data_IF_665411968792
#
_entry.id   IF_665411968792
#
_cell.length_a   1.000
_cell.length_b   1.000
_cell.length_c   1.000
_cell.angle_alpha   90.00
_cell.angle_beta   90.00
_cell.angle_gamma   90.00
#
_symmetry.space_group_name_H-M   'P 1'
#
loop_
_entity.id
_entity.type
_entity.pdbx_description
1 polymer ?
#
# COMPACT_ATOMS: atom_id res chain seq x y z
N UNK A 1 23.24 10.76 41.67
CA UNK A 1 24.08 9.86 41.89
C UNK A 1 22.90 8.22 41.54
N UNK A 2 22.05 8.26 42.62
CA UNK A 2 20.71 7.33 42.19
C UNK A 2 19.73 6.91 40.87
N UNK A 3 19.51 8.78 40.77
CA UNK A 3 18.42 8.85 39.77
C UNK A 3 19.48 8.57 38.38
N UNK A 4 20.81 8.67 38.17
CA UNK A 4 21.81 8.67 36.78
C UNK A 4 21.81 7.19 36.92
N UNK A 5 22.03 6.18 37.92
CA UNK A 5 22.14 4.78 37.72
C UNK A 5 20.74 4.10 37.41
N UNK A 6 19.59 4.52 37.96
CA UNK A 6 18.52 4.21 37.61
C UNK A 6 18.07 4.24 35.77
N UNK A 7 18.78 6.00 35.43
CA UNK A 7 18.23 5.88 34.29
C UNK A 7 19.56 5.66 33.23
N UNK A 8 20.24 4.94 33.32
CA UNK A 8 21.53 3.90 32.55
C UNK A 8 21.49 2.67 32.73
N UNK A 9 20.60 2.07 33.79
CA UNK A 9 19.56 0.96 33.86
C UNK A 9 18.55 0.46 32.99
N UNK A 10 17.56 1.83 32.70
CA UNK A 10 16.99 1.84 31.58
C UNK A 10 17.27 2.00 30.48
N UNK A 11 18.49 2.28 30.32
CA UNK A 11 18.99 3.17 29.01
C UNK A 11 19.27 1.58 28.37
N UNK A 12 20.28 1.10 29.24
CA UNK A 12 21.11 -0.48 28.86
C UNK A 12 19.86 -1.19 28.14
N UNK A 13 18.51 -1.70 29.13
CA UNK A 13 17.56 -2.62 29.04
C UNK A 13 16.72 -2.39 27.96
N UNK A 14 17.03 -0.85 27.56
CA UNK A 14 15.67 -0.24 26.46
C UNK A 14 16.94 -0.73 24.87
N UNK A 15 18.02 -0.85 25.28
CA UNK A 15 19.01 -1.12 24.19
C UNK A 15 19.23 -2.85 23.87
N UNK A 16 18.81 -3.39 24.54
CA UNK A 16 19.45 -4.70 24.83
C UNK A 16 17.86 -5.22 24.19
N UNK A 17 16.30 -4.55 24.84
CA UNK A 17 15.27 -5.17 23.60
C UNK A 17 15.37 -4.47 22.14
N UNK A 18 15.79 -3.69 22.18
CA UNK A 18 15.77 -2.89 20.93
C UNK A 18 16.93 -4.40 20.23
N UNK A 19 17.96 -4.48 20.46
CA UNK A 19 18.72 -5.36 19.73
C UNK A 19 18.54 -7.05 19.52
N UNK A 20 17.07 -7.23 20.32
CA UNK A 20 16.64 -8.70 20.76
C UNK A 20 15.29 -8.61 19.28
N UNK A 21 14.82 -7.16 19.07
CA UNK A 21 13.69 -6.66 18.46
C UNK A 21 14.23 -6.59 16.93
N UNK A 22 16.03 -6.33 16.94
CA UNK A 22 16.41 -6.09 15.97
C UNK A 22 16.68 -7.48 15.24
N UNK A 23 17.35 -8.57 15.78
CA UNK A 23 17.64 -9.45 15.62
C UNK A 23 16.20 -10.76 15.26
N UNK A 24 15.34 -10.28 15.50
CA UNK A 24 13.87 -11.15 15.25
C UNK A 24 13.67 -10.62 14.00
N UNK A 25 13.23 -8.99 13.68
CA UNK A 25 13.32 -7.81 12.52
C UNK A 25 14.31 -8.50 11.51
N UNK A 26 15.40 -8.47 11.73
CA UNK A 26 16.31 -8.57 10.36
C UNK A 26 16.35 -9.90 9.71
N UNK A 27 15.70 -10.96 10.32
CA UNK A 27 15.16 -12.25 9.70
C UNK A 27 14.23 -12.21 9.19
N UNK A 28 13.13 -11.51 9.44
CA UNK A 28 11.74 -10.79 8.63
C UNK A 28 12.22 -10.27 7.63
N UNK A 29 12.99 -9.28 7.81
CA UNK A 29 13.50 -8.34 6.93
C UNK A 29 14.44 -8.79 5.51
N UNK A 30 15.61 -9.79 6.20
CA UNK A 30 15.94 -10.32 4.97
C UNK A 30 15.04 -11.32 3.74
N UNK A 31 13.95 -11.55 4.31
CA UNK A 31 12.87 -12.11 3.75
C UNK A 31 12.17 -11.83 2.94
N UNK A 32 11.95 -10.39 3.43
CA UNK A 32 11.04 -9.57 2.54
C UNK A 32 11.66 -8.64 1.45
N UNK A 33 13.04 -8.37 1.73
CA UNK A 33 13.78 -8.02 0.80
C UNK A 33 14.09 -8.72 0.10
N UNK A 34 14.31 -10.09 0.25
CA UNK A 34 14.42 -11.69 -0.98
C UNK A 34 13.42 -11.31 -1.56
N UNK A 35 11.83 -11.14 -1.40
CA UNK A 35 11.07 -11.45 -2.34
C UNK A 35 11.43 -10.68 -3.64
N UNK A 36 10.62 -9.57 -3.63
CA UNK A 36 10.78 -8.49 -4.47
C UNK A 36 11.74 -8.82 -5.24
N UNK A 37 13.10 -8.78 -4.62
CA UNK A 37 14.26 -9.13 -5.33
C UNK A 37 14.47 -10.06 -6.25
N UNK A 38 13.96 -11.12 -5.72
CA UNK A 38 14.01 -12.21 -6.47
C UNK A 38 12.81 -11.91 -7.71
N UNK A 39 11.52 -11.22 -7.43
CA UNK A 39 11.05 -10.92 -8.09
C UNK A 39 11.04 -10.39 -9.58
N UNK A 40 12.08 -8.88 -9.29
CA UNK A 40 12.93 -8.38 -10.02
C UNK A 40 13.48 -9.34 -11.15
N UNK A 41 14.32 -10.23 -10.63
CA UNK A 41 15.50 -10.79 -10.98
C UNK A 41 14.75 -11.87 -12.34
N UNK A 42 14.24 -12.50 -11.92
CA UNK A 42 13.25 -13.60 -13.17
C UNK A 42 12.95 -12.37 -13.59
N UNK A 43 12.09 -11.57 -13.49
CA UNK A 43 11.46 -10.54 -14.67
C UNK A 43 12.55 -9.78 -15.38
N UNK A 44 13.42 -9.78 -15.30
CA UNK A 44 14.51 -9.33 -15.45
C UNK A 44 15.17 -10.27 -16.47
N UNK A 45 15.19 -11.63 -16.09
CA UNK A 45 15.90 -12.48 -17.08
C UNK A 45 14.92 -13.02 -17.86
N UNK A 46 13.85 -12.85 -18.09
CA UNK A 46 12.45 -13.15 -18.98
C UNK A 46 12.16 -11.90 -19.70
N UNK A 47 12.83 -10.75 -19.27
CA UNK A 47 12.64 -9.62 -20.30
C UNK A 47 13.75 -9.80 -21.93
N UNK A 48 14.65 -10.34 -20.84
CA UNK A 48 16.04 -10.84 -22.25
C UNK A 48 15.43 -11.50 -23.07
N UNK A 49 14.97 -12.97 -22.81
CA UNK A 49 14.37 -13.65 -23.59
C UNK A 49 13.28 -13.53 -24.57
N UNK A 50 12.17 -12.28 -23.95
CA UNK A 50 10.78 -11.84 -24.80
C UNK A 50 11.46 -10.62 -25.46
N UNK A 51 12.59 -10.01 -24.95
CA UNK A 51 13.05 -9.32 -26.23
C UNK A 51 13.85 -9.59 -27.45
N UNK A 52 14.60 -10.60 -27.29
CA UNK A 52 14.91 -11.37 -28.04
C UNK A 52 13.68 -12.30 -29.51
N UNK A 53 12.69 -12.53 -28.90
CA UNK A 53 11.28 -13.15 -29.70
C UNK A 53 10.74 -12.09 -30.10
N UNK A 54 10.82 -10.68 -29.53
CA UNK A 54 10.68 -9.56 -29.94
C UNK A 54 11.52 -8.95 -31.28
N UNK A 55 12.71 -9.14 -31.02
CA UNK A 55 13.50 -8.70 -32.06
C UNK A 55 13.88 -9.72 -33.82
N UNK A 56 12.97 -10.96 -32.91
CA UNK A 56 13.51 -12.07 -34.35
C UNK A 56 11.93 -11.42 -35.42
N UNK A 57 10.76 -11.66 -34.83
CA UNK A 57 9.52 -11.19 -34.96
C UNK A 57 9.39 -9.73 -35.74
N UNK A 58 10.11 -9.09 -35.30
CA UNK A 58 10.49 -7.50 -35.96
C UNK A 58 10.89 -7.71 -37.23
N UNK A 59 12.30 -8.56 -37.37
CA UNK A 59 13.10 -8.89 -38.07
C UNK A 59 12.74 -9.76 -39.71
N UNK A 60 11.40 -10.60 -38.82
CA UNK A 60 10.59 -11.64 -39.65
C UNK A 60 9.36 -10.30 -40.43
N UNK A 61 8.74 -9.61 -39.67
CA UNK A 61 7.67 -8.59 -40.12
C UNK A 61 8.27 -8.04 -41.62
N UNK A 62 9.53 -7.01 -41.17
CA UNK A 62 10.61 -6.41 -42.24
C UNK A 62 10.75 -6.57 -43.43
N UNK A 63 10.63 -8.33 -43.61
CA UNK A 63 11.18 -8.63 -44.51
C UNK A 63 9.60 -8.77 -45.69
N UNK A 64 8.75 -8.70 -44.91
CA UNK A 64 7.26 -8.87 -45.77
C UNK A 64 7.62 -7.45 -46.55
N UNK A 65 6.40 -8.20 -47.61
CA UNK A 65 5.92 -6.30 -48.32
C UNK A 65 4.77 -6.03 -47.62
N UNK A 66 4.62 -5.81 -46.78
CA UNK A 66 3.82 -4.88 -45.66
C UNK A 66 3.04 -3.43 -46.25
N UNK A 67 2.03 -3.36 -47.10
CA UNK A 67 1.58 -1.97 -47.31
C UNK A 67 1.15 -1.52 -45.86
N UNK A 68 1.04 0.03 -46.51
CA UNK A 68 0.99 1.09 -44.98
C UNK A 68 -0.24 0.73 -43.71
N UNK A 69 -1.30 0.20 -44.73
CA UNK A 69 -2.67 0.01 -43.95
C UNK A 69 -2.71 -0.87 -42.88
N UNK A 70 -1.77 -1.99 -43.62
CA UNK A 70 -1.48 -3.44 -42.65
C UNK A 70 -0.50 -3.02 -41.36
N UNK A 71 0.40 -2.10 -41.27
CA UNK A 71 1.50 -1.84 -40.19
C UNK A 71 0.42 -0.84 -39.30
N UNK A 72 -0.02 0.17 -40.30
CA UNK A 72 -0.94 1.05 -39.21
C UNK A 72 -2.32 0.05 -38.25
N UNK A 73 -2.28 -1.17 -38.98
CA UNK A 73 -3.05 -1.88 -38.10
C UNK A 73 -2.57 -2.97 -36.89
N UNK A 74 -1.25 -3.45 -37.43
CA UNK A 74 -0.48 -3.69 -36.09
C UNK A 74 -0.39 -2.49 -35.27
N UNK A 75 0.01 -1.62 -35.45
CA UNK A 75 0.29 -0.55 -34.76
C UNK A 75 -0.67 -0.30 -33.49
N UNK A 76 -1.86 0.02 -34.39
CA UNK A 76 -3.42 0.06 -33.40
C UNK A 76 -3.59 -0.92 -32.41
N UNK A 77 -3.27 -2.03 -32.58
CA UNK A 77 -3.83 -3.33 -32.19
C UNK A 77 -2.76 -3.35 -30.84
N UNK A 78 -1.79 -2.95 -31.05
CA UNK A 78 -0.31 -2.97 -30.24
C UNK A 78 -0.65 -1.85 -28.71
N UNK A 79 -0.83 -1.04 -29.61
CA UNK A 79 -1.34 0.56 -29.19
C UNK A 79 -2.54 0.03 -28.31
N UNK A 80 -3.65 -0.39 -28.68
CA UNK A 80 -4.84 -0.69 -28.28
C UNK A 80 -4.82 -1.57 -26.25
N UNK A 81 -3.61 -2.53 -26.72
CA UNK A 81 -3.50 -3.85 -25.81
C UNK A 81 -2.80 -2.89 -24.71
N UNK A 82 -1.52 -2.18 -24.96
CA UNK A 82 -0.63 -1.47 -24.01
C UNK A 82 -1.40 -0.51 -23.36
N UNK A 83 -2.75 -0.02 -24.15
CA UNK A 83 -3.61 1.06 -23.04
C UNK A 83 -4.60 0.44 -22.19
N UNK A 84 -5.16 -0.58 -22.39
CA UNK A 84 -6.40 -1.50 -21.83
C UNK A 84 -5.99 -1.28 -20.45
N UNK A 85 -5.06 -1.26 -20.29
CA UNK A 85 -4.67 -1.77 -18.53
C UNK A 85 -5.26 -3.34 -18.50
N UNK A 86 -3.77 -3.97 -17.31
CA UNK A 86 -4.13 -5.22 -17.09
C UNK A 86 -5.41 -5.37 -15.98
N UNK A 87 -6.68 -5.58 -16.80
CA UNK A 87 -7.68 -6.24 -15.43
C UNK A 87 -7.40 -7.58 -15.74
N UNK A 88 -7.09 -8.25 -14.36
CA UNK A 88 -6.50 -9.18 -14.61
C UNK A 88 -8.28 -10.36 -14.86
N UNK A 89 -8.37 -11.22 -15.77
CA UNK A 89 -9.27 -11.83 -15.63
C UNK A 89 -9.43 -12.73 -15.02
N UNK A 90 -10.36 -13.23 -14.20
CA UNK A 90 -10.26 -14.69 -13.41
C UNK A 90 -10.06 -16.35 -14.20
N UNK A 91 -9.63 -16.87 -13.84
CA UNK A 91 -9.22 -18.13 -14.27
C UNK A 91 -10.17 -18.57 -15.08
N UNK A 92 -11.31 -18.78 -14.89
CA UNK A 92 -12.53 -19.39 -15.79
C UNK A 92 -12.56 -18.37 -17.22
N UNK A 93 -12.08 -17.25 -17.28
CA UNK A 93 -12.43 -15.94 -18.18
C UNK A 93 -11.25 -15.90 -19.42
N UNK A 94 -10.05 -16.40 -18.26
CA UNK A 94 -9.02 -16.18 -19.09
C UNK A 94 -8.66 -17.74 -19.73
N UNK A 95 -9.53 -18.76 -19.88
CA UNK A 95 -9.46 -19.89 -20.11
C UNK A 95 -10.46 -20.08 -21.12
N UNK A 96 -11.95 -19.19 -21.00
CA UNK A 96 -12.52 -19.10 -21.87
C UNK A 96 -12.32 -18.35 -23.20
N UNK A 97 -11.31 -17.46 -22.92
CA UNK A 97 -10.86 -16.45 -23.84
C UNK A 97 -9.72 -17.19 -24.67
N UNK A 98 -8.64 -17.42 -23.91
CA UNK A 98 -7.74 -18.50 -24.49
C UNK A 98 -8.42 -19.63 -26.07
N UNK A 99 -9.69 -20.69 -25.36
CA UNK A 99 -10.31 -21.08 -26.10
C UNK A 99 -10.40 -20.80 -27.56
N UNK A 100 -11.13 -19.47 -27.27
CA UNK A 100 -12.04 -18.82 -28.47
C UNK A 100 -11.00 -18.20 -29.38
N UNK A 101 -9.92 -18.01 -28.55
CA UNK A 101 -8.20 -17.37 -29.81
C UNK A 101 -7.65 -18.66 -30.59
N UNK A 102 -7.71 -19.33 -30.14
CA UNK A 102 -7.32 -20.84 -30.64
C UNK A 102 -7.93 -21.35 -31.58
N UNK A 103 -9.31 -21.21 -31.20
CA UNK A 103 -10.06 -21.33 -32.64
C UNK A 103 -10.30 -20.51 -33.43
N UNK A 104 -10.03 -19.37 -33.17
CA UNK A 104 -9.86 -18.02 -34.55
C UNK A 104 -8.24 -18.59 -35.47
N UNK A 105 -7.61 -18.85 -34.40
CA UNK A 105 -6.48 -18.90 -35.20
C UNK A 105 -5.98 -19.98 -36.10
N UNK A 106 -6.86 -21.54 -35.22
CA UNK A 106 -6.70 -22.78 -36.41
C UNK A 106 -7.58 -22.22 -37.65
N UNK A 107 -8.75 -22.17 -37.62
CA UNK A 107 -9.45 -21.69 -38.52
C UNK A 107 -8.65 -20.58 -39.72
N UNK A 108 -7.73 -20.07 -39.58
CA UNK A 108 -6.73 -19.23 -40.24
C UNK A 108 -5.82 -19.85 -40.52
N UNK A 109 -5.40 -21.83 -40.22
CA UNK A 109 -4.27 -22.17 -40.52
C UNK A 109 -3.03 -21.99 -39.72
N UNK A 110 -3.04 -21.50 -38.44
CA UNK A 110 -2.01 -21.67 -37.43
C UNK A 110 -1.77 -22.97 -36.98
N UNK A 111 -1.02 -23.12 -36.87
CA UNK A 111 -0.44 -24.87 -36.31
C UNK A 111 -0.11 -24.84 -34.69
N UNK A 112 0.20 -23.95 -34.01
CA UNK A 112 0.87 -23.47 -33.26
C UNK A 112 -0.07 -22.61 -32.26
N UNK A 113 -1.02 -22.78 -32.44
CA UNK A 113 -2.52 -21.54 -32.22
C UNK A 113 -2.62 -21.66 -30.60
N UNK A 114 -2.88 -22.90 -29.87
CA UNK A 114 -2.73 -23.09 -28.72
C UNK A 114 -1.27 -22.37 -27.42
N UNK A 115 -0.40 -22.08 -28.08
CA UNK A 115 1.07 -21.44 -27.48
C UNK A 115 0.69 -19.61 -27.62
N UNK A 116 0.25 -19.75 -28.92
CA UNK A 116 -0.11 -17.83 -29.54
C UNK A 116 -1.51 -17.56 -28.73
N UNK A 117 -2.28 -18.53 -28.48
CA UNK A 117 -4.43 -18.21 -27.92
C UNK A 117 -3.78 -17.79 -26.28
N UNK A 118 -2.41 -18.82 -25.70
CA UNK A 118 -2.40 -18.65 -24.07
C UNK A 118 -1.83 -17.16 -24.05
N UNK A 119 -0.76 -16.87 -24.99
CA UNK A 119 -0.07 -15.14 -25.07
C UNK A 119 -1.05 -14.48 -25.09
N UNK A 120 -2.05 -14.34 -25.95
CA UNK A 120 -2.68 -13.20 -26.48
C UNK A 120 -3.87 -13.40 -25.65
N UNK A 121 -3.97 -14.26 -24.73
CA UNK A 121 -5.14 -13.91 -23.94
C UNK A 121 -4.63 -13.57 -22.47
N UNK A 122 -3.57 -13.90 -22.13
CA UNK A 122 -3.01 -12.22 -21.31
C UNK A 122 -2.57 -11.12 -21.06
N UNK A 123 -2.79 -10.72 -22.52
CA UNK A 123 -2.70 -9.62 -23.06
C UNK A 123 -4.02 -9.02 -23.18
N UNK A 124 -5.14 -9.87 -22.99
CA UNK A 124 -6.88 -9.54 -23.27
C UNK A 124 -7.13 -9.15 -24.30
N UNK A 125 -5.90 -9.91 -25.61
CA UNK A 125 -6.38 -9.73 -27.15
C UNK A 125 -8.02 -10.29 -26.77
N UNK A 126 -8.57 -9.24 -27.43
CA UNK A 126 -10.16 -9.48 -28.03
C UNK A 126 -10.45 -10.26 -29.39
N UNK A 127 -11.31 -11.33 -29.74
CA UNK A 127 -11.61 -11.93 -30.70
C UNK A 127 -11.66 -11.28 -31.85
N UNK A 128 -12.34 -9.94 -31.94
CA UNK A 128 -12.48 -9.28 -33.28
C UNK A 128 -11.23 -8.81 -33.20
N UNK A 129 -10.55 -8.61 -32.64
CA UNK A 129 -9.27 -7.53 -32.53
C UNK A 129 -8.38 -8.44 -33.48
N UNK A 130 -8.58 -10.06 -32.66
CA UNK A 130 -8.08 -11.01 -33.39
C UNK A 130 -8.34 -11.11 -35.21
N UNK A 131 -9.62 -11.63 -35.36
CA UNK A 131 -10.11 -11.56 -36.47
C UNK A 131 -10.21 -10.61 -37.36
N UNK A 132 -10.02 -9.26 -37.19
CA UNK A 132 -9.48 -7.51 -37.75
C UNK A 132 -8.52 -7.94 -38.16
N UNK A 133 -7.37 -8.38 -37.46
CA UNK A 133 -5.59 -8.31 -37.73
C UNK A 133 -6.01 -9.44 -38.77
N UNK A 134 -5.84 -10.79 -38.81
CA UNK A 134 -5.60 -11.88 -39.29
C UNK A 134 -6.78 -11.69 -41.03
N UNK A 135 -7.99 -10.83 -41.11
CA UNK A 135 -8.54 -10.31 -42.27
C UNK A 135 -7.75 -9.74 -43.68
N UNK A 136 -6.73 -9.19 -42.82
CA UNK A 136 -5.56 -8.37 -43.72
C UNK A 136 -3.89 -8.62 -44.00
N UNK A 137 -4.00 -9.75 -43.38
CA UNK A 137 -2.09 -10.09 -43.47
C UNK A 137 -2.44 -11.51 -43.95
N UNK A 138 -1.64 -12.25 -44.67
CA UNK A 138 -1.01 -13.67 -45.08
C UNK A 138 -0.51 -14.24 -43.55
N UNK A 139 -0.68 -15.66 -43.82
CA UNK A 139 -0.14 -16.49 -42.76
C UNK A 139 1.17 -15.94 -41.74
N UNK A 140 2.01 -15.97 -42.84
CA UNK A 140 3.45 -15.45 -42.05
C UNK A 140 3.45 -14.41 -41.82
N UNK A 141 2.94 -13.45 -42.42
CA UNK A 141 2.89 -11.92 -41.91
C UNK A 141 1.86 -12.09 -40.19
N UNK A 142 0.56 -12.30 -40.11
CA UNK A 142 0.07 -12.30 -38.93
C UNK A 142 0.54 -12.80 -37.98
N UNK A 143 1.48 -14.19 -38.02
CA UNK A 143 2.17 -15.17 -37.13
C UNK A 143 3.31 -13.97 -36.46
N UNK A 144 4.27 -13.73 -37.22
CA UNK A 144 4.94 -12.38 -37.11
C UNK A 144 4.36 -11.16 -36.57
N UNK A 145 3.46 -10.78 -36.68
CA UNK A 145 2.67 -9.64 -35.81
C UNK A 145 2.45 -9.74 -35.05
N UNK A 146 1.50 -11.18 -34.41
CA UNK A 146 0.95 -11.75 -33.10
C UNK A 146 2.10 -12.20 -32.52
N UNK A 147 3.57 -12.27 -32.77
CA UNK A 147 4.65 -12.61 -31.74
C UNK A 147 4.93 -11.54 -31.56
N UNK A 148 5.01 -10.44 -32.09
CA UNK A 148 5.55 -9.46 -32.02
C UNK A 148 4.61 -8.20 -30.80
N UNK A 149 3.15 -8.28 -30.94
CA UNK A 149 1.87 -8.02 -30.24
C UNK A 149 2.43 -8.53 -28.93
N UNK A 150 1.78 -9.61 -28.85
CA UNK A 150 2.76 -10.80 -27.21
C UNK A 150 3.22 -10.00 -26.75
N UNK A 151 4.99 -10.73 -27.51
CA UNK A 151 5.88 -9.78 -26.76
C UNK A 151 6.01 -8.30 -26.30
N UNK A 152 5.64 -7.76 -27.15
CA UNK A 152 5.44 -6.06 -26.00
C UNK A 152 4.67 -6.12 -25.42
N UNK A 153 3.37 -6.79 -25.47
CA UNK A 153 2.50 -6.73 -24.01
C UNK A 153 2.99 -7.74 -23.21
N UNK A 154 4.15 -8.60 -23.30
CA UNK A 154 4.74 -9.58 -21.96
C UNK A 154 5.70 -8.33 -21.39
N UNK A 155 6.41 -8.08 -22.14
CA UNK A 155 7.83 -6.76 -22.04
C UNK A 155 6.82 -5.64 -20.66
N UNK A 156 5.69 -5.28 -21.44
CA UNK A 156 5.10 -3.79 -20.35
C UNK A 156 4.43 -4.95 -19.08
N UNK A 157 3.99 -6.02 -19.10
CA UNK A 157 3.97 -6.85 -17.95
C UNK A 157 5.29 -7.10 -17.53
N UNK A 158 6.19 -7.51 -17.48
CA UNK A 158 7.68 -7.43 -16.82
C UNK A 158 7.93 -5.96 -16.25
N UNK A 159 7.98 -5.44 -16.94
CA UNK A 159 8.55 -3.67 -16.70
C UNK A 159 7.73 -3.35 -15.09
N UNK A 160 6.52 -3.49 -14.86
CA UNK A 160 5.25 -2.72 -14.31
C UNK A 160 6.12 -3.80 -13.02
N UNK A 161 6.44 -4.70 -13.46
CA UNK A 161 6.17 -6.26 -11.97
C UNK A 161 7.94 -5.78 -11.52
N UNK A 162 8.96 -5.25 -12.70
CA UNK A 162 10.23 -4.87 -11.99
C UNK A 162 10.13 -3.21 -10.97
N UNK A 163 8.88 -2.55 -11.68
CA UNK A 163 8.55 -1.81 -10.85
C UNK A 163 8.32 -1.61 -9.60
N UNK A 164 7.38 -2.20 -9.84
CA UNK A 164 6.34 -2.51 -8.10
C UNK A 164 7.51 -3.33 -7.38
N UNK A 165 8.24 -4.23 -7.85
CA UNK A 165 9.33 -5.33 -7.17
C UNK A 165 10.39 -3.79 -6.35
N UNK A 166 10.89 -3.07 -7.13
CA UNK A 166 11.51 -2.25 -6.81
C UNK A 166 10.99 -0.99 -6.21
N UNK A 167 9.64 -0.12 -6.28
CA UNK A 167 9.01 0.47 -5.44
C UNK A 167 9.03 -0.23 -3.87
N UNK A 168 8.38 -1.36 -3.98
CA UNK A 168 8.60 -2.45 -2.51
C UNK A 168 9.86 -2.75 -1.72
N UNK A 169 11.12 -2.83 -2.33
CA UNK A 169 12.24 -2.52 -2.15
C UNK A 169 12.55 -1.25 -1.00
N UNK A 170 12.33 -0.07 -1.89
CA UNK A 170 12.47 1.50 -1.38
C UNK A 170 11.78 1.74 -0.19
N UNK A 171 10.33 1.00 -0.11
CA UNK A 171 9.70 1.42 1.23
C UNK A 171 9.59 0.39 2.03
N UNK A 172 9.80 -1.12 1.83
CA UNK A 172 10.90 -1.41 2.87
C UNK A 172 12.18 -0.87 3.35
N UNK A 173 13.01 -0.68 2.87
CA UNK A 173 14.42 0.65 3.10
C UNK A 173 14.01 1.45 4.21
N UNK A 174 12.80 2.17 3.26
CA UNK A 174 12.39 3.94 4.58
C UNK A 174 12.18 3.07 5.58
N UNK A 175 11.32 2.24 5.58
CA UNK A 175 11.19 2.11 6.94
C UNK A 175 11.95 1.38 7.87
N UNK A 176 12.66 0.87 7.17
CA UNK A 176 13.94 0.19 7.85
C UNK A 176 14.72 1.53 9.01
N UNK A 177 14.79 2.67 8.13
CA UNK A 177 15.51 3.59 7.91
C UNK A 177 14.92 4.52 9.12
N UNK A 178 13.86 4.69 9.13
CA UNK A 178 12.87 5.31 10.33
C UNK A 178 12.89 4.29 11.05
N UNK A 179 12.77 3.51 11.25
CA UNK A 179 12.88 2.82 12.79
C UNK A 179 14.44 2.82 13.58
N UNK A 180 15.31 2.86 12.28
CA UNK A 180 16.54 2.93 12.97
C UNK A 180 17.24 4.15 13.65
N UNK A 181 16.47 5.06 13.09
CA UNK A 181 17.02 6.73 12.91
C UNK A 181 15.93 7.61 13.88
N UNK A 182 15.10 6.63 14.58
CA UNK A 182 14.34 7.38 15.28
C UNK A 182 14.90 8.61 17.09
N UNK A 183 15.77 8.10 17.07
CA UNK A 183 16.51 8.79 18.36
C UNK A 183 17.19 10.16 18.47
N UNK A 184 17.33 10.59 16.76
CA UNK A 184 18.43 12.09 16.78
C UNK A 184 17.52 13.19 16.73
N UNK A 185 16.25 13.09 17.04
CA UNK A 185 15.82 14.44 16.84
C UNK A 185 15.16 14.93 18.97
N UNK A 186 15.46 15.94 19.49
CA UNK A 186 14.99 16.21 20.42
C UNK A 186 13.78 16.30 20.56
N UNK A 187 13.21 15.51 21.80
CA UNK A 187 11.74 15.62 22.05
C UNK A 187 11.18 17.28 22.57
N UNK A 188 10.21 17.74 21.68
CA UNK A 188 10.21 19.04 22.09
C UNK A 188 8.54 18.72 22.16
N UNK A 189 7.40 20.27 22.75
CA UNK A 189 5.74 20.12 22.97
C UNK A 189 5.47 20.36 21.59
N UNK A 190 4.71 19.52 21.15
CA UNK A 190 4.49 18.85 20.16
C UNK A 190 3.00 19.35 19.61
N UNK A 191 2.02 20.19 18.80
CA UNK A 191 0.47 20.27 19.10
C UNK A 191 0.10 18.96 18.26
N UNK A 192 -0.51 18.30 18.93
CA UNK A 192 -1.73 17.17 18.05
C UNK A 192 -2.26 17.17 17.26
N UNK A 193 -3.31 18.26 17.53
CA UNK A 193 -4.20 18.69 16.65
C UNK A 193 -3.65 19.55 14.87
N UNK A 194 -2.28 20.30 15.03
CA UNK A 194 -1.57 21.15 13.99
C UNK A 194 -0.68 19.65 13.13
N UNK A 195 -0.64 18.45 14.20
CA UNK A 195 0.53 17.16 13.60
C UNK A 195 -0.78 16.55 12.84
N UNK A 196 -1.85 16.48 13.11
CA UNK A 196 -3.13 15.65 12.59
C UNK A 196 -3.41 16.33 11.69
N UNK A 197 -3.60 17.69 11.27
CA UNK A 197 -4.06 18.42 10.03
C UNK A 197 -2.58 18.13 9.10
N UNK A 198 -1.64 18.56 9.07
CA UNK A 198 -0.01 18.31 8.64
C UNK A 198 0.12 16.79 7.86
N UNK A 199 -0.73 16.07 8.84
CA UNK A 199 -0.57 14.76 8.12
C UNK A 199 -1.73 14.29 7.24
N UNK A 200 -2.76 15.05 7.43
CA UNK A 200 -4.48 14.96 6.68
C UNK A 200 -3.76 15.72 5.27
N UNK A 201 -3.36 16.87 5.33
CA UNK A 201 -2.90 17.58 4.01
C UNK A 201 -2.02 16.62 2.89
N UNK A 202 -0.97 15.88 4.04
CA UNK A 202 -0.06 15.30 3.03
C UNK A 202 -0.56 13.90 2.62
N UNK A 203 -1.51 13.83 2.97
CA UNK A 203 -2.55 12.79 2.12
C UNK A 203 -3.58 13.02 1.37
N UNK A 204 -3.95 14.24 1.41
CA UNK A 204 -4.76 15.11 0.25
C UNK A 204 -5.08 14.09 -0.69
N UNK A 205 -3.90 13.83 -1.45
CA UNK A 205 -3.98 13.23 -2.49
C UNK A 205 -4.48 11.63 -2.86
N UNK A 206 -3.98 10.84 -1.75
CA UNK A 206 -4.73 9.63 -1.27
C UNK A 206 -6.19 9.64 -1.04
N UNK A 207 -6.94 10.61 -0.67
CA UNK A 207 -7.76 10.39 -0.26
C UNK A 207 -8.58 10.78 -1.47
N UNK A 208 -9.23 9.40 -1.83
CA UNK A 208 -10.01 9.28 -2.91
C UNK A 208 -11.73 9.93 -2.84
N UNK A 209 -12.18 10.44 -4.15
CA UNK A 209 -13.26 10.99 -4.35
C UNK A 209 -14.47 9.84 -3.75
N UNK A 210 -14.84 10.53 -2.64
CA UNK A 210 -15.89 9.53 -2.24
C UNK A 210 -15.41 9.17 -0.62
N UNK A 211 -14.26 9.83 0.10
CA UNK A 211 -13.93 9.62 1.18
C UNK A 211 -14.38 11.07 2.34
N UNK A 212 -14.99 11.43 2.89
CA UNK A 212 -15.56 12.60 3.38
C UNK A 212 -14.08 12.66 4.86
N UNK A 213 -14.14 13.35 5.79
CA UNK A 213 -13.42 13.74 6.54
C UNK A 213 -13.67 14.70 7.79
N UNK A 214 -13.96 13.70 8.73
CA UNK A 214 -14.80 14.77 10.08
C UNK A 214 -13.73 15.09 10.96
N UNK A 215 -13.64 16.05 11.41
CA UNK A 215 -12.64 16.69 12.23
C UNK A 215 -13.85 16.80 13.91
N UNK A 216 -13.01 16.83 14.73
CA UNK A 216 -13.13 16.96 16.14
C UNK A 216 -12.36 17.18 16.77
N UNK A 217 -11.42 18.35 16.93
CA UNK A 217 -10.45 18.69 18.11
C UNK A 217 -11.21 19.70 19.19
N UNK A 218 -10.98 19.12 20.19
CA UNK A 218 -11.20 19.96 21.18
C UNK A 218 -10.15 21.13 21.69
N UNK A 219 -11.18 22.74 22.08
CA UNK A 219 -10.28 24.14 21.98
C UNK A 219 -9.23 24.18 22.86
N UNK A 220 -8.53 23.58 23.34
CA UNK A 220 -7.71 23.57 24.39
C UNK A 220 -6.36 22.84 23.72
N UNK A 221 -4.89 23.49 24.17
CA UNK A 221 -3.50 23.23 23.34
C UNK A 221 -3.54 21.82 24.01
N UNK A 222 -3.88 20.66 22.80
CA UNK A 222 -3.10 19.38 22.69
C UNK A 222 -1.73 19.09 22.81
N UNK A 223 -0.97 19.60 24.03
CA UNK A 223 0.39 19.21 23.97
C UNK A 223 0.56 17.64 24.09
N UNK A 224 1.96 17.36 23.80
CA UNK A 224 2.41 16.50 23.86
C UNK A 224 3.92 16.15 23.42
N UNK A 225 4.95 15.93 24.62
CA UNK A 225 6.09 16.06 24.89
C UNK A 225 7.18 14.79 23.97
N UNK A 226 7.29 14.90 22.85
CA UNK A 226 7.60 13.84 21.49
C UNK A 226 8.58 14.80 20.21
N UNK A 227 9.04 13.62 19.49
CA UNK A 227 9.39 14.12 18.68
C UNK A 227 8.22 14.36 17.20
N UNK A 228 8.02 15.58 16.60
CA UNK A 228 6.95 15.88 15.84
C UNK A 228 7.06 14.67 14.98
N UNK A 229 7.93 14.52 14.03
CA UNK A 229 8.26 13.46 12.88
C UNK A 229 7.56 11.87 13.15
N UNK A 230 7.59 11.81 14.35
CA UNK A 230 7.36 10.53 14.91
C UNK A 230 5.91 10.39 15.07
N UNK A 231 5.18 11.36 15.53
CA UNK A 231 3.97 11.52 15.96
C UNK A 231 3.07 11.61 14.51
N UNK A 232 3.60 12.17 13.36
CA UNK A 232 3.29 12.20 11.98
C UNK A 232 3.09 10.62 11.51
N UNK A 233 4.69 10.14 11.62
CA UNK A 233 4.46 8.76 11.42
C UNK A 233 3.20 7.51 12.04
N UNK A 234 2.82 7.95 13.00
CA UNK A 234 1.44 7.26 14.00
C UNK A 234 0.22 7.91 12.96
N UNK A 235 0.53 9.52 12.72
CA UNK A 235 -0.77 9.52 12.35
C UNK A 235 -0.90 9.01 10.64
N UNK A 236 -0.37 9.10 10.02
CA UNK A 236 0.25 8.62 8.66
C UNK A 236 -0.48 7.07 8.89
N UNK A 237 0.45 6.11 9.57
CA UNK A 237 0.34 4.33 9.28
C UNK A 237 -1.11 4.58 9.52
N UNK A 238 -1.78 4.92 10.73
CA UNK A 238 -3.90 4.97 10.81
C UNK A 238 -4.26 5.24 9.69
N UNK A 239 -4.43 6.43 9.52
CA UNK A 239 -5.12 7.35 8.67
C UNK A 239 -4.79 6.51 7.07
N UNK A 240 -3.62 6.09 6.82
CA UNK A 240 -3.53 5.43 5.34
C UNK A 240 -4.15 3.48 5.50
N UNK A 241 -4.39 3.31 6.69
CA UNK A 241 -5.04 1.88 6.98
C UNK A 241 -6.53 2.31 6.87
N UNK A 242 -6.98 3.40 7.46
CA UNK A 242 -8.53 3.66 7.18
C UNK A 242 -8.45 4.11 5.74
N UNK A 243 -7.76 4.66 4.80
CA UNK A 243 -7.85 5.04 3.67
C UNK A 243 -8.70 3.38 2.77
N UNK A 244 -7.83 2.84 2.72
CA UNK A 244 -7.17 1.49 2.01
C UNK A 244 -8.47 0.66 2.82
N UNK A 245 -9.00 0.99 3.63
CA UNK A 245 -9.92 0.30 4.29
C UNK A 245 -11.11 0.19 3.83
N UNK A 246 -11.42 1.17 2.81
CA UNK A 246 -12.66 2.51 2.40
C UNK A 246 -12.47 2.50 0.49
N UNK A 247 -11.98 1.72 -0.54
CA UNK A 247 -11.64 1.65 -1.52
C UNK A 247 -12.99 2.24 -2.36
N UNK A 248 -14.37 1.72 -2.02
CA UNK A 248 -15.42 2.64 -2.86
C UNK A 248 -15.70 3.78 -1.87
N UNK A 249 -14.76 4.45 -1.19
CA UNK A 249 -15.36 5.80 -0.23
C UNK A 249 -15.95 5.22 0.95
N UNK A 250 -15.85 6.79 1.69
CA UNK A 250 -16.92 6.39 3.48
C UNK A 250 -16.86 7.81 3.91
N UNK A 251 -16.23 7.09 5.16
CA UNK A 251 -16.06 8.37 6.10
C UNK A 251 -14.81 8.05 7.62
N UNK A 252 -14.04 8.46 6.83
CA UNK A 252 -12.79 9.21 7.97
C UNK A 252 -13.08 10.05 9.14
N UNK A 253 -13.05 10.00 10.77
CA UNK A 253 -13.44 10.33 11.43
C UNK A 253 -11.83 10.63 12.27
N UNK A 254 -11.69 11.82 12.34
CA UNK A 254 -10.64 12.09 13.41
C UNK A 254 -10.69 13.07 14.39
N UNK A 255 -10.80 12.50 15.54
CA UNK A 255 -10.62 13.38 17.60
C UNK A 255 -9.40 13.51 17.94
N UNK A 256 -9.57 14.58 18.22
CA UNK A 256 -8.67 15.18 19.92
C UNK A 256 -8.97 15.80 20.64
N UNK A 257 -9.15 15.03 21.64
CA UNK A 257 -9.52 15.57 23.01
C UNK A 257 -8.57 15.36 24.76
N UNK A 258 -8.44 16.48 25.74
CA UNK A 258 -7.66 15.82 26.89
C UNK A 258 -8.77 14.90 27.44
N UNK A 259 -8.39 13.73 28.06
CA UNK A 259 -8.85 12.69 29.19
C UNK A 259 -8.59 12.57 30.44
N UNK A 260 -8.28 12.97 31.93
CA UNK A 260 -7.49 13.20 32.71
C UNK A 260 -6.11 13.94 32.27
N UNK A 261 -5.18 13.02 32.31
CA UNK A 261 -3.39 13.51 32.37
C UNK A 261 -3.12 12.91 30.81
N UNK A 262 -4.04 12.51 29.37
CA UNK A 262 -3.80 12.33 28.32
C UNK A 262 -4.32 13.13 27.46
N UNK A 263 -3.73 13.42 26.47
CA UNK A 263 -4.37 13.45 24.84
C UNK A 263 -4.77 12.39 24.26
N UNK A 264 -5.86 12.22 23.74
CA UNK A 264 -6.35 11.43 23.34
C UNK A 264 -6.60 11.58 21.87
N UNK A 265 -6.38 10.87 21.10
CA UNK A 265 -6.62 10.81 19.74
C UNK A 265 -7.55 9.82 18.85
N UNK A 266 -8.18 10.06 17.89
CA UNK A 266 -9.55 8.74 17.93
C UNK A 266 -8.77 8.93 16.45
N UNK A 267 -8.78 7.93 15.19
CA UNK A 267 -8.62 7.72 14.15
C UNK A 267 -9.82 6.40 13.70
N UNK A 268 -11.04 7.05 12.98
CA UNK A 268 -11.64 6.14 12.70
C UNK A 268 -12.69 5.97 11.21
N UNK A 269 -12.81 4.56 10.68
CA UNK A 269 -13.19 4.51 9.21
C UNK A 269 -14.87 4.02 9.57
N UNK A 270 -15.30 4.11 8.09
CA UNK A 270 -16.60 3.66 8.06
C UNK A 270 -16.24 2.45 7.31
N UNK A 271 -15.64 1.33 6.79
CA UNK A 271 -14.99 0.33 6.31
C UNK A 271 -15.60 -1.12 6.55
N UNK A 272 -15.10 -2.13 6.16
CA UNK A 272 -15.65 -3.33 6.45
C UNK A 272 -15.47 -3.85 8.01
N UNK A 273 -14.45 -3.06 8.29
CA UNK A 273 -14.00 -4.09 9.91
C UNK A 273 -12.55 -4.65 9.88
N UNK A 274 -12.64 -4.90 11.61
CA UNK A 274 -11.21 -5.72 11.18
C UNK A 274 -11.75 -7.26 12.30
N UNK A 275 -12.01 -8.54 11.07
CA UNK A 275 -12.49 -9.97 12.09
C UNK A 275 -12.10 -10.08 13.20
N UNK A 276 -12.70 -10.53 14.06
CA UNK A 276 -12.05 -10.94 15.71
C UNK A 276 -10.64 -11.66 15.51
N UNK A 277 -11.11 -12.70 14.51
CA UNK A 277 -9.62 -13.86 14.29
C UNK A 277 -8.05 -13.31 14.08
N UNK A 278 -8.39 -11.90 13.20
CA UNK A 278 -7.15 -11.45 13.05
C UNK A 278 -6.85 -10.45 14.06
N UNK A 279 -7.68 -9.69 14.63
CA UNK A 279 -7.62 -8.55 15.38
C UNK A 279 -6.81 -8.79 16.41
N UNK A 280 -6.07 -9.95 17.16
CA UNK A 280 -5.20 -10.04 18.12
C UNK A 280 -3.64 -10.10 17.87
N UNK A 281 -3.57 -10.12 16.31
CA UNK A 281 -2.18 -10.54 15.38
C UNK A 281 -1.93 -9.07 14.68
N UNK A 282 -2.65 -7.65 14.53
CA UNK A 282 -2.79 -6.32 13.83
C UNK A 282 -1.52 -6.16 14.09
N UNK A 283 -0.98 -5.63 15.46
CA UNK A 283 0.40 -5.07 15.94
C UNK A 283 1.47 -5.99 15.79
N UNK A 284 1.35 -7.17 15.66
CA UNK A 284 2.75 -7.71 14.98
C UNK A 284 3.33 -7.35 13.94
N UNK A 285 4.64 -7.91 13.63
CA UNK A 285 5.50 -7.27 12.54
C UNK A 285 5.24 -8.65 11.68
N UNK A 286 5.15 -7.71 10.75
CA UNK A 286 4.88 -8.27 8.99
C UNK A 286 3.54 -8.76 9.01
N UNK A 287 2.45 -9.10 9.71
CA UNK A 287 1.61 -9.15 9.60
C UNK A 287 0.40 -8.33 9.02
N UNK A 288 -0.20 -8.81 7.60
CA UNK A 288 -1.16 -7.92 7.16
C UNK A 288 -2.19 -9.00 6.74
N UNK A 289 -3.07 -8.31 5.96
CA UNK A 289 -4.27 -9.49 5.45
C UNK A 289 -4.45 -8.36 3.98
N UNK A 290 -3.95 -8.20 3.64
CA UNK A 290 -3.35 -7.24 1.94
C UNK A 290 -3.05 -7.97 1.21
N UNK A 291 -3.23 -8.23 0.26
CA UNK A 291 -2.53 -8.76 -0.81
C UNK A 291 -1.08 -9.10 -1.05
N UNK A 292 -0.43 -10.14 -1.22
CA UNK A 292 0.80 -10.22 -1.80
C UNK A 292 1.38 -9.06 -2.12
N UNK A 293 2.53 -7.80 -1.88
CA UNK A 293 3.21 -7.01 -2.57
C UNK A 293 2.00 -6.01 -1.80
N UNK A 294 1.04 -5.80 -1.51
CA UNK A 294 0.41 -4.23 -1.32
C UNK A 294 0.28 -3.59 0.25
N UNK A 295 0.97 -4.45 0.93
CA UNK A 295 1.45 -3.95 2.75
C UNK A 295 2.63 -4.83 2.77
N UNK A 296 3.44 -4.02 3.65
CA UNK A 296 4.40 -4.29 4.77
C UNK A 296 4.34 -5.00 6.12
N UNK A 297 3.01 -4.78 6.48
CA UNK A 297 2.93 -5.21 7.38
C UNK A 297 3.39 -4.75 8.68
N UNK A 298 4.44 -3.41 8.58
CA UNK A 298 5.17 -2.49 9.86
C UNK A 298 4.24 -1.63 10.50
N UNK A 299 3.58 -1.30 9.42
CA UNK A 299 2.89 0.27 9.90
C UNK A 299 2.21 0.12 11.34
N UNK A 300 1.19 -0.69 11.91
CA UNK A 300 0.91 -0.69 13.02
C UNK A 300 1.82 -0.80 14.25
N UNK A 301 2.57 -1.50 13.96
CA UNK A 301 4.11 -2.44 15.10
C UNK A 301 4.86 -1.37 14.94
N UNK A 302 4.88 -0.28 14.34
CA UNK A 302 5.35 1.18 14.48
C UNK A 302 4.91 2.30 15.26
N UNK A 303 3.51 1.90 15.10
CA UNK A 303 2.70 2.52 15.58
C UNK A 303 2.95 2.21 17.18
N UNK A 304 2.85 1.11 17.58
CA UNK A 304 2.73 1.02 18.69
C UNK A 304 3.81 1.06 19.54
N UNK A 305 4.81 0.84 18.59
CA UNK A 305 6.47 1.26 18.90
C UNK A 305 6.88 2.35 20.25
N UNK A 306 6.03 3.08 18.46
CA UNK A 306 6.25 4.71 18.55
C UNK A 306 5.66 5.57 19.94
N UNK A 307 4.34 5.05 19.99
CA UNK A 307 3.38 5.29 21.19
C UNK A 307 4.11 4.45 22.68
N UNK A 308 4.22 3.73 22.40
CA UNK A 308 4.81 3.07 23.88
C UNK A 308 6.28 3.93 23.88
N UNK A 309 7.06 4.09 22.99
CA UNK A 309 8.27 5.31 23.84
C UNK A 309 7.42 6.44 24.28
N UNK A 310 7.07 6.81 23.78
CA UNK A 310 6.35 8.25 24.54
C UNK A 310 5.60 8.18 25.41
N UNK A 311 5.80 6.83 26.55
CA UNK A 311 4.38 6.60 27.38
C UNK A 311 2.76 6.32 27.51
N UNK A 312 2.58 6.14 26.25
CA UNK A 312 1.59 6.55 25.46
C UNK A 312 1.01 4.94 25.63
N UNK A 313 -0.26 4.80 25.26
CA UNK A 313 -0.92 3.46 24.61
C UNK A 313 -1.49 3.59 23.63
N UNK A 314 -2.04 2.18 22.58
CA UNK A 314 -2.75 2.13 21.60
C UNK A 314 -3.55 0.99 21.60
N UNK A 315 -5.24 1.29 21.22
CA UNK A 315 -6.58 0.60 21.50
C UNK A 315 -6.91 0.55 20.10
N UNK A 316 -7.80 -0.70 19.37
CA UNK A 316 -8.79 -0.66 18.79
C UNK A 316 -9.90 -1.32 18.93
N UNK A 317 -10.73 -0.20 18.21
CA UNK A 317 -12.57 -1.31 18.58
C UNK A 317 -12.80 -1.53 16.92
N UNK A 318 -13.18 -2.19 16.56
CA UNK A 318 -13.76 -2.84 15.11
C UNK A 318 -14.83 -3.52 15.52
N UNK A 319 -15.63 -3.36 14.42
CA UNK A 319 -17.08 -3.86 14.09
C UNK A 319 -17.27 -3.58 12.45
N UNK A 320 -17.78 -4.83 11.83
CA UNK A 320 -18.52 -4.36 10.34
C UNK A 320 -18.95 -3.34 10.56
N UNK A 321 -18.51 -1.72 9.75
CA UNK A 321 -18.85 -0.24 9.56
C UNK A 321 -18.01 0.31 9.91
N UNK A 322 -17.18 -0.09 10.88
CA UNK A 322 -16.94 1.22 11.90
C UNK A 322 -15.44 0.50 12.75
N UNK A 323 -14.82 0.70 12.22
CA UNK A 323 -13.09 0.79 12.94
C UNK A 323 -12.75 2.00 13.53
N UNK A 324 -12.19 1.71 14.89
CA UNK A 324 -11.79 3.09 15.52
C UNK A 324 -10.35 2.36 16.13
N UNK A 325 -8.97 3.08 15.77
CA UNK A 325 -8.41 3.40 16.81
C UNK A 325 -8.47 4.56 17.67
N UNK A 326 -7.57 4.50 18.85
CA UNK A 326 -7.58 4.62 20.09
C UNK A 326 -6.06 5.26 20.35
N UNK A 327 -5.32 6.16 20.47
CA UNK A 327 -3.97 6.63 20.98
C UNK A 327 -3.91 7.10 22.17
N UNK A 328 -3.64 7.03 23.28
CA UNK A 328 -3.43 8.36 24.57
C UNK A 328 -1.87 8.53 24.75
N UNK A 329 -1.53 9.61 24.83
CA UNK A 329 0.02 10.11 24.98
C UNK A 329 -0.22 10.55 26.06
N UNK A 330 0.57 10.80 26.72
CA UNK A 330 0.49 12.44 28.45
C UNK A 330 0.98 13.04 27.68
N UNK A 331 -0.39 14.23 28.05
CA UNK A 331 -0.35 15.37 28.52
C UNK A 331 0.79 16.34 28.83
N UNK A 332 1.19 17.01 28.10
CA UNK A 332 2.37 17.49 28.25
C UNK A 332 1.78 19.18 28.75
N UNK A 333 1.13 19.36 30.05
CA UNK A 333 -0.07 20.64 30.52
C UNK A 333 0.98 21.66 30.52
N UNK A 334 0.51 22.74 29.58
CA UNK A 334 0.96 24.19 29.93
C UNK A 334 1.13 24.83 31.52
N UNK A 335 2.13 25.13 31.55
CA UNK A 335 1.61 25.71 33.05
C UNK A 335 0.83 26.93 33.62
N UNK A 336 0.60 27.51 32.15
CA UNK A 336 -0.40 28.67 32.48
C UNK A 336 -1.85 27.68 32.80
N UNK A 337 -2.13 26.74 31.94
CA UNK A 337 -3.59 25.81 32.02
C UNK A 337 -3.62 25.06 33.08
N UNK A 338 -2.49 24.80 33.85
CA UNK A 338 -2.43 23.87 35.42
C UNK A 338 -2.48 24.51 36.27
N UNK A 339 -2.76 26.01 36.41
CA UNK A 339 -3.41 26.78 37.19
C UNK A 339 -4.47 26.80 37.71
N UNK A 340 -5.75 27.10 36.32
CA UNK A 340 -6.76 27.01 36.49
C UNK A 340 -7.62 25.69 36.10
N UNK A 341 -6.77 24.61 36.47
CA UNK A 341 -7.66 23.51 36.69
C UNK A 341 -7.50 23.07 38.17
N UNK A 342 -6.57 23.76 38.61
CA UNK A 342 -6.74 23.92 40.39
C UNK A 342 -7.44 24.31 40.77
N UNK A 343 -8.36 25.34 40.11
CA UNK A 343 -9.51 25.96 40.70
C UNK A 343 -10.81 26.17 40.56
N UNK A 344 -11.03 24.92 40.03
CA UNK A 344 -13.06 24.24 40.10
C UNK A 344 -12.89 22.75 40.31
N UNK A 345 -13.59 22.54 40.99
CA UNK A 345 -14.31 21.30 41.27
C UNK A 345 -15.29 20.99 39.79
N UNK A 346 -15.25 20.13 38.29
CA UNK A 346 -16.46 20.43 38.02
C UNK A 346 -17.71 19.60 38.59
N UNK A 347 -18.51 20.35 39.15
CA UNK A 347 -20.05 19.82 39.34
C UNK A 347 -20.69 19.16 38.31
N UNK A 348 -20.65 17.60 38.33
CA UNK A 348 -21.34 16.65 37.62
C UNK A 348 -22.91 17.06 37.43
N UNK A 349 -23.33 17.89 35.87
CA UNK A 349 -24.89 17.91 35.82
C UNK A 349 -25.54 16.35 35.14
N UNK A 350 -26.34 15.85 35.93
CA UNK A 350 -26.84 14.62 36.12
C UNK A 350 -28.21 15.35 35.50
N UNK A 351 -28.57 15.67 34.24
CA UNK A 351 -30.00 16.04 33.54
C UNK A 351 -30.86 14.59 33.84
N UNK A 352 -31.83 14.22 34.69
CA UNK A 352 -32.66 13.61 34.67
C UNK A 352 -33.46 13.46 33.58
N UNK A 353 -33.47 12.38 32.47
CA UNK A 353 -34.34 12.24 31.83
C UNK A 353 -35.89 11.35 32.33
N UNK A 354 -36.83 12.53 32.41
CA UNK A 354 -38.29 12.33 32.12
C UNK A 354 -38.79 11.58 31.49
N UNK A 355 -39.45 10.50 32.00
CA UNK A 355 -40.43 9.36 31.38
C UNK A 355 -41.24 9.88 30.20
#
# INVERSE_FOLDING_TARGET
MMSDRIREGTRIEQQRDRLVSLGKLSAGLAHELNNPASAAKRATDQMRYTLAKMRRANSELWRQPLDDSSKARIEEVEASLLQSGETPLDGLALSDLEERLDSILRSHGHSDSWEMSAALAKCNMTPDALTSLLAHLDSSTARAALVRIAASADLSSLLKAIEGSTARISDLVRTVKEYTYMDQAPAQDVDVARSLETTLDTLAHSLQPGIKVQRAYEPVPLLVNTVGTELNQVWTNIIENAIDAMPGGGELRVRAFCENDYVVVEIGDSGPGIPPEVKPYIFDPFFTTKGVGEGTGLGLNTVQTIVKKHGGNIQVSSKPGVTRFQVRLPWAVPIEFGKRLNMEPRAHSETPIKS
#
